data_IF_888584716980
#
_entry.id   IF_888584716980
#
_cell.length_a   1.000
_cell.length_b   1.000
_cell.length_c   1.000
_cell.angle_alpha   90.00
_cell.angle_beta   90.00
_cell.angle_gamma   90.00
#
_symmetry.space_group_name_H-M   'P 1'
#
loop_
_entity.id
_entity.type
_entity.pdbx_description
1 polymer ?
#
# COMPACT_ATOMS: atom_id res chain seq x y z
N UNK A 1 99.18 41.08 -45.58
CA UNK A 1 98.89 40.07 -44.73
C UNK A 1 97.46 40.33 -44.56
N UNK A 2 96.67 39.73 -44.69
CA UNK A 2 95.31 39.55 -44.35
C UNK A 2 94.31 41.09 -43.73
N UNK A 3 93.39 41.29 -43.91
CA UNK A 3 92.04 41.59 -43.45
C UNK A 3 91.83 42.23 -42.08
N UNK A 4 90.65 42.89 -41.99
CA UNK A 4 89.51 42.66 -41.47
C UNK A 4 88.64 44.11 -41.76
N UNK A 5 87.36 43.36 -42.29
CA UNK A 5 86.40 44.09 -42.63
C UNK A 5 85.28 45.10 -41.20
N UNK A 6 85.73 45.86 -41.75
CA UNK A 6 84.02 46.83 -40.66
C UNK A 6 83.11 47.30 -41.51
N UNK A 7 82.57 46.71 -42.03
CA UNK A 7 80.66 47.24 -43.02
C UNK A 7 79.50 47.11 -41.79
N UNK A 8 79.07 48.32 -40.85
CA UNK A 8 78.02 48.16 -40.93
C UNK A 8 76.73 48.36 -41.97
N UNK A 9 76.10 47.54 -41.82
CA UNK A 9 75.15 47.45 -42.97
C UNK A 9 74.13 48.90 -41.92
N UNK A 10 73.81 50.10 -42.98
CA UNK A 10 72.09 51.11 -42.51
C UNK A 10 71.23 50.35 -43.70
N UNK A 11 70.10 49.51 -42.92
CA UNK A 11 69.17 48.76 -43.32
C UNK A 11 68.82 50.27 -43.88
N UNK A 12 68.10 50.83 -44.94
CA UNK A 12 67.43 51.73 -45.58
C UNK A 12 65.91 51.27 -45.40
N UNK A 13 65.17 51.88 -44.43
CA UNK A 13 63.74 51.58 -44.44
C UNK A 13 62.99 52.50 -45.48
N UNK A 14 62.18 51.63 -46.29
CA UNK A 14 61.81 52.08 -47.53
C UNK A 14 59.73 52.73 -47.07
N UNK A 15 59.78 53.79 -46.21
CA UNK A 15 58.56 54.46 -45.69
C UNK A 15 57.76 54.54 -46.91
N UNK A 16 57.24 53.66 -47.45
CA UNK A 16 56.06 53.51 -48.22
C UNK A 16 54.93 53.85 -47.77
N UNK A 17 54.32 55.09 -47.14
CA UNK A 17 52.94 55.25 -46.39
C UNK A 17 51.60 54.63 -47.05
N UNK A 18 51.01 53.91 -46.17
CA UNK A 18 49.93 53.08 -46.93
C UNK A 18 48.66 53.95 -47.53
N UNK A 19 48.35 53.37 -48.59
CA UNK A 19 47.77 53.91 -49.59
C UNK A 19 46.42 53.87 -48.91
N UNK A 20 45.62 55.22 -49.35
CA UNK A 20 44.38 55.68 -48.43
C UNK A 20 43.07 54.24 -49.07
N UNK A 21 43.44 53.81 -50.28
CA UNK A 21 42.33 53.00 -50.60
C UNK A 21 42.86 51.66 -50.50
N UNK A 22 43.74 50.87 -49.73
CA UNK A 22 44.55 49.98 -49.06
C UNK A 22 43.77 50.02 -47.49
N UNK A 23 43.90 51.09 -47.14
CA UNK A 23 43.46 51.44 -45.97
C UNK A 23 41.75 51.18 -45.99
N UNK A 24 40.96 51.97 -46.66
CA UNK A 24 39.24 51.29 -46.80
C UNK A 24 38.85 50.36 -46.93
N UNK A 25 39.73 49.96 -47.85
CA UNK A 25 39.55 48.04 -48.41
C UNK A 25 40.04 47.38 -47.46
N UNK A 26 41.04 47.59 -46.62
CA UNK A 26 41.00 47.00 -45.02
C UNK A 26 40.43 46.79 -44.43
N UNK A 27 39.78 47.93 -43.75
CA UNK A 27 38.92 48.39 -43.29
C UNK A 27 37.60 47.49 -43.23
N UNK A 28 36.91 47.52 -44.80
CA UNK A 28 35.68 47.15 -45.05
C UNK A 28 35.56 45.88 -44.95
N UNK A 29 36.79 44.64 -45.56
CA UNK A 29 36.80 43.47 -45.14
C UNK A 29 37.00 43.19 -43.48
N UNK A 30 37.19 43.89 -42.22
CA UNK A 30 37.72 43.80 -41.54
C UNK A 30 35.89 44.08 -40.58
N UNK A 31 34.96 44.88 -41.26
CA UNK A 31 33.91 45.01 -40.84
C UNK A 31 32.86 44.18 -41.38
N UNK A 32 33.51 43.46 -42.63
CA UNK A 32 32.25 42.21 -43.13
C UNK A 32 32.32 41.35 -42.18
N UNK A 33 33.94 40.67 -42.03
CA UNK A 33 33.86 40.01 -40.94
C UNK A 33 33.41 39.79 -39.44
N UNK A 34 33.84 41.13 -38.82
CA UNK A 34 33.44 41.35 -37.44
C UNK A 34 32.64 41.63 -37.08
N UNK A 35 31.64 42.21 -38.05
CA UNK A 35 29.69 41.81 -37.43
C UNK A 35 28.92 40.73 -37.68
N UNK A 36 29.42 39.65 -38.52
CA UNK A 36 28.84 38.05 -37.53
C UNK A 36 29.37 37.87 -36.89
N UNK A 37 31.07 37.71 -36.40
CA UNK A 37 31.86 37.18 -35.25
C UNK A 37 31.13 37.59 -34.17
N UNK A 38 31.28 39.11 -33.84
CA UNK A 38 30.25 39.61 -32.86
C UNK A 38 29.03 39.13 -32.34
N UNK A 39 27.70 39.27 -33.62
CA UNK A 39 26.66 38.69 -32.99
C UNK A 39 26.69 37.56 -32.75
N UNK A 40 27.63 36.54 -33.32
CA UNK A 40 27.29 35.11 -32.75
C UNK A 40 28.13 34.82 -31.40
N UNK A 41 29.18 35.64 -31.11
CA UNK A 41 29.85 36.23 -29.85
C UNK A 41 28.85 36.48 -28.89
N UNK A 42 28.22 37.34 -29.17
CA UNK A 42 27.27 38.12 -28.36
C UNK A 42 25.80 36.96 -27.80
N UNK A 43 25.64 36.04 -28.77
CA UNK A 43 24.34 34.96 -28.66
C UNK A 43 25.08 34.05 -28.12
N UNK A 44 26.51 33.54 -28.15
CA UNK A 44 27.14 32.52 -27.14
C UNK A 44 27.03 32.95 -25.90
N UNK A 45 27.56 34.28 -25.51
CA UNK A 45 27.55 34.78 -24.30
C UNK A 45 26.42 34.55 -23.43
N UNK A 46 24.87 35.03 -24.51
CA UNK A 46 23.95 34.88 -23.53
C UNK A 46 23.06 33.50 -23.63
N UNK A 47 23.53 32.48 -24.51
CA UNK A 47 23.23 30.96 -24.39
C UNK A 47 24.12 30.39 -23.03
N UNK A 48 25.22 30.83 -22.65
CA UNK A 48 26.31 30.62 -21.71
C UNK A 48 25.40 30.82 -20.37
N UNK A 49 25.19 32.32 -20.35
CA UNK A 49 24.39 33.03 -18.99
C UNK A 49 23.40 31.64 -19.04
N UNK A 50 22.54 31.84 -19.91
CA UNK A 50 20.88 30.52 -19.62
C UNK A 50 21.25 29.75 -19.29
N UNK A 51 22.62 29.21 -20.01
CA UNK A 51 22.50 27.49 -19.76
C UNK A 51 23.01 27.47 -18.16
N UNK A 52 24.10 28.18 -17.49
CA UNK A 52 24.68 28.67 -16.19
C UNK A 52 23.10 28.17 -15.13
N UNK A 53 22.36 29.40 -15.60
CA UNK A 53 21.07 29.88 -14.39
C UNK A 53 20.32 28.74 -14.81
N UNK A 54 20.03 27.39 -15.82
CA UNK A 54 19.24 26.44 -15.99
C UNK A 54 19.76 25.26 -15.10
N UNK A 55 20.99 25.59 -15.35
CA UNK A 55 22.31 24.30 -14.19
C UNK A 55 22.10 24.62 -12.93
N UNK A 56 21.83 25.89 -12.90
CA UNK A 56 21.32 26.25 -10.96
C UNK A 56 20.42 25.89 -10.65
N UNK A 57 18.86 26.07 -11.74
CA UNK A 57 17.79 25.53 -11.54
C UNK A 57 17.44 24.49 -11.12
N UNK A 58 18.28 23.46 -12.26
CA UNK A 58 18.17 21.94 -12.25
C UNK A 58 18.97 21.38 -10.91
N UNK A 59 20.25 21.80 -10.60
CA UNK A 59 20.86 21.20 -9.31
C UNK A 59 20.04 22.00 -7.73
N UNK A 60 19.54 23.05 -7.58
CA UNK A 60 18.54 23.12 -6.73
C UNK A 60 17.49 21.97 -6.47
N UNK A 61 16.88 21.97 -7.89
CA UNK A 61 15.84 21.22 -7.82
C UNK A 61 16.09 19.74 -7.52
N UNK A 62 17.23 18.99 -7.83
CA UNK A 62 17.59 17.79 -7.97
C UNK A 62 18.28 17.45 -6.26
N UNK A 63 18.63 18.43 -5.61
CA UNK A 63 18.95 18.65 -4.51
C UNK A 63 17.79 18.36 -3.50
N UNK A 64 16.85 18.94 -3.72
CA UNK A 64 15.69 19.41 -2.58
C UNK A 64 14.63 17.59 -3.25
N UNK A 65 14.45 17.59 -4.30
CA UNK A 65 13.80 15.96 -4.64
C UNK A 65 14.95 14.92 -3.82
N UNK A 66 16.06 15.35 -3.89
CA UNK A 66 17.02 13.79 -3.20
C UNK A 66 16.32 14.04 -1.59
N UNK A 67 16.63 14.92 -0.93
CA UNK A 67 15.85 15.39 0.21
C UNK A 67 14.79 15.00 0.72
N UNK A 68 13.50 15.24 -0.23
CA UNK A 68 12.67 14.48 -0.33
C UNK A 68 12.11 13.00 -0.35
N UNK A 69 12.81 12.85 -1.55
CA UNK A 69 13.39 10.99 -1.29
C UNK A 69 13.79 10.41 -0.04
N UNK A 70 14.69 11.28 0.72
CA UNK A 70 15.21 10.48 1.79
C UNK A 70 14.27 10.82 3.28
N UNK A 71 13.44 11.77 2.74
CA UNK A 71 12.56 11.75 4.44
C UNK A 71 10.99 11.08 3.95
N UNK A 72 10.60 10.88 5.71
CA UNK A 72 9.48 10.47 5.53
C UNK A 72 8.27 10.87 5.07
N UNK A 73 7.02 11.16 4.89
CA UNK A 73 6.01 11.65 4.74
C UNK A 73 5.48 12.89 5.90
N UNK A 74 5.97 12.22 7.20
CA UNK A 74 5.80 12.71 8.85
C UNK A 74 6.90 13.80 8.53
N UNK A 75 7.91 13.54 8.29
CA UNK A 75 8.79 14.03 8.70
C UNK A 75 9.37 15.26 7.81
N UNK A 76 8.92 15.32 6.73
CA UNK A 76 8.18 16.08 5.47
C UNK A 76 7.24 16.93 6.12
N UNK A 77 6.28 16.69 6.62
CA UNK A 77 5.25 17.53 7.23
C UNK A 77 5.52 18.35 8.77
N UNK A 78 6.37 17.64 9.51
CA UNK A 78 7.05 17.82 10.83
C UNK A 78 8.05 18.98 10.42
N UNK A 79 8.64 19.12 8.81
CA UNK A 79 10.26 19.79 8.81
C UNK A 79 9.62 21.59 8.48
N UNK A 80 8.29 21.12 7.36
CA UNK A 80 7.37 22.56 6.78
C UNK A 80 6.73 23.22 7.63
N UNK A 81 5.82 22.49 8.59
CA UNK A 81 5.30 23.09 10.00
C UNK A 81 6.63 23.44 11.08
N UNK A 82 7.78 23.16 10.87
CA UNK A 82 8.78 23.65 12.04
C UNK A 82 9.39 25.22 11.91
N UNK A 83 10.00 25.41 12.83
CA UNK A 83 11.02 26.72 12.13
C UNK A 83 11.95 26.42 11.14
N UNK A 84 12.22 27.48 10.71
CA UNK A 84 13.16 27.42 9.46
C UNK A 84 14.01 27.16 9.75
N UNK A 85 14.81 27.37 10.88
CA UNK A 85 16.21 27.17 11.29
C UNK A 85 16.44 25.76 11.88
N UNK A 86 15.21 24.83 11.64
CA UNK A 86 15.62 23.50 11.96
C UNK A 86 15.13 22.76 10.29
N UNK A 87 15.30 23.38 9.57
CA UNK A 87 14.39 22.90 7.61
C UNK A 87 16.27 21.81 7.79
N UNK A 88 16.16 20.79 7.15
CA UNK A 88 16.88 19.81 7.03
C UNK A 88 17.04 19.51 5.68
N UNK A 89 16.13 19.65 4.39
CA UNK A 89 15.97 19.18 3.95
C UNK A 89 16.71 20.06 2.65
N UNK A 90 17.44 21.33 2.97
CA UNK A 90 18.31 22.00 2.05
C UNK A 90 17.63 23.37 1.85
N UNK A 91 18.30 24.41 1.76
CA UNK A 91 19.29 25.21 2.12
C UNK A 91 19.32 26.39 3.26
N UNK A 92 20.49 26.58 4.10
CA UNK A 92 20.66 27.62 5.01
C UNK A 92 19.68 29.03 5.25
N UNK A 93 19.73 29.45 3.86
CA UNK A 93 19.58 31.22 3.67
C UNK A 93 18.19 30.52 2.69
N UNK A 94 17.59 31.01 3.61
CA UNK A 94 15.96 31.07 3.03
C UNK A 94 15.12 32.22 4.05
N UNK A 95 13.95 32.58 3.32
CA UNK A 95 13.06 33.79 4.05
C UNK A 95 12.23 32.95 4.51
N UNK A 96 11.12 32.13 4.50
CA UNK A 96 10.44 31.00 4.78
C UNK A 96 9.65 29.53 4.69
N UNK A 97 9.59 28.42 5.27
CA UNK A 97 8.60 27.42 4.57
C UNK A 97 7.46 27.63 5.19
N UNK A 98 6.66 26.75 4.64
CA UNK A 98 5.19 26.78 4.81
C UNK A 98 4.61 25.64 3.99
N UNK A 99 3.84 24.69 4.88
CA UNK A 99 2.63 24.55 4.04
C UNK A 99 1.46 24.93 3.55
N UNK A 100 1.14 24.92 2.08
CA UNK A 100 0.11 25.38 1.25
C UNK A 100 -1.58 24.95 1.58
N UNK A 101 -2.66 25.44 1.47
CA UNK A 101 -4.08 24.93 0.85
C UNK A 101 -4.19 25.44 -0.14
N UNK A 102 -4.88 24.56 -1.72
CA UNK A 102 -5.71 25.04 -2.95
C UNK A 102 -6.79 25.68 -2.29
N UNK A 103 -6.73 27.36 -2.54
CA UNK A 103 -8.07 27.19 -2.93
C UNK A 103 -9.15 27.28 -3.97
N UNK A 104 -8.28 27.78 -4.71
CA UNK A 104 -8.37 27.28 -6.54
C UNK A 104 -7.50 27.38 -7.16
N UNK A 105 -7.89 27.13 -8.29
CA UNK A 105 -7.04 25.99 -9.21
C UNK A 105 -5.66 27.52 -9.52
N UNK A 106 -4.92 27.20 -9.04
CA UNK A 106 -3.15 28.07 -8.81
C UNK A 106 -3.13 29.18 -7.90
N UNK A 107 -4.27 28.88 -6.87
CA UNK A 107 -4.15 30.09 -5.92
C UNK A 107 -4.35 29.17 -4.74
N UNK A 108 -2.95 29.79 -3.62
CA UNK A 108 -2.90 29.15 -2.61
C UNK A 108 -2.12 30.14 -1.27
N UNK A 109 -3.07 29.95 0.06
CA UNK A 109 -2.94 30.48 1.37
C UNK A 109 -2.03 29.52 2.06
N UNK A 110 -1.34 30.32 3.12
CA UNK A 110 -0.55 29.30 4.32
C UNK A 110 -1.64 28.60 5.03
N UNK A 111 -1.66 27.48 4.97
CA UNK A 111 -2.36 26.59 5.82
C UNK A 111 -2.01 26.89 7.15
N UNK A 112 -3.11 26.98 8.37
CA UNK A 112 -2.99 27.28 9.54
C UNK A 112 -2.83 25.93 10.33
N UNK A 113 -1.10 25.91 11.08
CA UNK A 113 -1.26 24.81 11.97
C UNK A 113 -2.24 23.68 12.63
N UNK A 114 -2.76 22.99 12.36
CA UNK A 114 -3.52 22.17 13.28
C UNK A 114 -3.14 20.40 13.10
N UNK A 115 -3.83 19.62 13.65
CA UNK A 115 -2.99 18.53 13.65
C UNK A 115 -3.13 17.86 11.85
N UNK A 116 -2.39 16.89 12.42
CA UNK A 116 -2.37 15.85 11.10
C UNK A 116 -2.78 15.34 10.52
N UNK A 117 -3.10 15.68 9.10
CA UNK A 117 -4.19 15.42 8.25
C UNK A 117 -3.68 15.14 7.19
N UNK A 118 -3.86 13.75 6.64
CA UNK A 118 -3.22 13.36 5.60
C UNK A 118 -4.45 13.34 4.25
N UNK A 119 -3.82 14.46 3.38
CA UNK A 119 -4.48 14.71 1.97
C UNK A 119 -3.64 13.63 0.87
N UNK A 120 -4.83 13.25 -0.09
CA UNK A 120 -4.16 12.75 -1.24
C UNK A 120 -2.82 13.41 -2.23
N UNK A 121 -3.43 14.78 -1.47
CA UNK A 121 -2.15 15.93 -2.25
C UNK A 121 -1.54 16.98 -1.09
N UNK A 122 -0.71 17.22 -0.66
CA UNK A 122 -0.16 18.20 -0.36
C UNK A 122 0.88 19.06 -1.21
N UNK A 123 0.82 20.54 -0.34
CA UNK A 123 1.18 21.41 -0.97
C UNK A 123 2.58 22.13 -0.36
N UNK A 124 3.59 22.58 -0.58
CA UNK A 124 4.82 23.08 0.54
C UNK A 124 5.30 24.23 -0.37
N UNK A 125 6.17 25.25 -0.03
CA UNK A 125 6.95 26.30 -0.43
C UNK A 125 7.99 26.56 0.93
N UNK A 126 8.82 26.88 -0.27
CA UNK A 126 10.08 27.94 0.27
C UNK A 126 10.57 28.94 -0.14
N UNK A 127 10.53 29.93 0.45
CA UNK A 127 10.77 31.40 -0.30
C UNK A 127 11.88 32.02 0.03
N UNK A 128 12.16 32.75 -1.15
CA UNK A 128 13.84 33.20 -0.69
C UNK A 128 15.12 31.91 -0.99
N UNK A 129 15.06 31.27 -1.52
CA UNK A 129 16.27 30.32 -1.86
C UNK A 129 17.17 30.66 -2.31
N UNK A 130 18.43 31.30 -1.95
CA UNK A 130 19.36 31.89 -2.38
C UNK A 130 20.47 30.94 -3.64
N UNK A 131 20.28 30.71 -5.03
CA UNK A 131 21.38 29.84 -5.89
C UNK A 131 21.72 30.81 -6.54
N UNK A 132 23.28 30.93 -7.05
CA UNK A 132 24.29 31.15 -7.64
C UNK A 132 24.04 32.84 -7.58
N UNK A 133 23.93 33.57 -6.36
CA UNK A 133 23.14 34.88 -6.66
C UNK A 133 22.19 35.28 -7.39
N UNK A 134 21.29 34.52 -7.10
CA UNK A 134 20.32 34.76 -7.76
C UNK A 134 19.21 34.03 -6.59
N UNK A 135 17.70 34.89 -6.33
CA UNK A 135 16.72 34.01 -5.29
C UNK A 135 15.92 33.61 -6.32
N UNK A 136 15.09 32.84 -5.47
CA UNK A 136 14.03 31.96 -6.28
C UNK A 136 13.17 31.50 -5.08
N UNK A 137 11.43 31.14 -5.39
CA UNK A 137 10.80 30.71 -4.54
C UNK A 137 10.51 29.63 -5.33
N UNK A 138 10.24 27.90 -4.08
CA UNK A 138 10.20 26.81 -4.20
C UNK A 138 8.82 26.37 -4.38
N UNK A 139 8.19 25.82 -5.34
CA UNK A 139 7.36 25.28 -5.02
C UNK A 139 7.05 23.49 -5.24
N UNK A 140 6.52 22.89 -4.17
CA UNK A 140 6.20 21.59 -3.84
C UNK A 140 4.81 20.98 -4.13
N UNK A 141 5.04 20.17 -4.74
CA UNK A 141 3.84 19.14 -4.81
C UNK A 141 4.15 17.58 -4.63
N UNK A 142 3.25 17.28 -3.14
CA UNK A 142 3.56 15.83 -3.01
C UNK A 142 2.11 15.25 -3.60
N UNK A 143 1.83 14.51 -4.41
CA UNK A 143 0.39 13.94 -4.75
C UNK A 143 0.21 12.18 -5.17
N UNK A 144 -0.34 11.93 -3.93
CA UNK A 144 -0.34 10.42 -3.68
C UNK A 144 -1.75 9.92 -4.73
N UNK A 145 -2.69 11.26 -5.34
CA UNK A 145 -4.15 11.07 -5.78
C UNK A 145 -3.82 10.14 -6.93
N UNK A 146 -2.44 9.89 -7.58
CA UNK A 146 -2.38 9.25 -9.21
C UNK A 146 -3.28 8.64 -9.47
N UNK A 147 -4.26 8.28 -10.43
CA UNK A 147 -4.89 7.16 -11.00
C UNK A 147 -4.09 6.19 -11.08
N UNK A 148 -3.00 6.42 -11.51
CA UNK A 148 -2.23 5.11 -11.99
C UNK A 148 -2.13 4.00 -11.27
N UNK A 149 -2.50 4.05 -9.94
CA UNK A 149 -2.60 3.25 -8.82
C UNK A 149 -3.69 2.73 -7.81
N UNK A 150 -4.93 3.80 -8.83
CA UNK A 150 -5.82 2.93 -8.09
C UNK A 150 -7.04 2.17 -9.25
N UNK A 151 -7.32 1.68 -8.70
CA UNK A 151 -8.06 0.51 -9.79
C UNK A 151 -9.85 1.43 -9.50
N UNK A 152 -10.38 1.65 -10.40
CA UNK A 152 -11.75 2.11 -10.76
C UNK A 152 -12.85 1.50 -9.48
N UNK A 153 -12.50 0.72 -8.82
CA UNK A 153 -13.47 0.45 -7.61
C UNK A 153 -13.53 0.86 -6.06
N UNK A 154 -12.27 1.06 -5.91
CA UNK A 154 -11.87 1.49 -4.52
C UNK A 154 -11.26 2.90 -4.44
N UNK A 155 -11.18 3.73 -3.32
CA UNK A 155 -10.55 4.99 -3.42
C UNK A 155 -9.25 4.85 -2.33
N UNK A 156 -8.82 3.69 -2.54
CA UNK A 156 -7.71 3.35 -1.49
C UNK A 156 -5.79 3.51 -1.71
N UNK A 157 -5.25 3.24 -1.23
CA UNK A 157 -3.74 3.24 -1.22
C UNK A 157 -3.48 1.82 -0.96
N UNK A 158 -3.25 1.04 -2.53
CA UNK A 158 -2.86 -0.55 -2.50
C UNK A 158 -1.25 -0.56 -2.85
N UNK A 159 -0.17 -0.41 -1.48
CA UNK A 159 1.01 -0.87 -1.50
C UNK A 159 1.42 -2.41 -1.96
N UNK A 160 2.35 -2.24 -2.73
CA UNK A 160 3.07 -3.31 -3.41
C UNK A 160 3.39 -4.71 -2.52
N UNK A 161 2.71 -5.59 -1.94
CA UNK A 161 3.42 -6.70 -1.98
C UNK A 161 4.36 -6.88 -3.02
N UNK A 162 5.76 -7.61 -3.06
CA UNK A 162 6.47 -7.28 -4.06
C UNK A 162 5.60 -8.06 -5.22
N UNK A 163 5.09 -7.13 -6.55
CA UNK A 163 4.49 -7.49 -7.40
C UNK A 163 4.65 -8.93 -7.51
N UNK A 164 3.76 -10.18 -7.65
CA UNK A 164 3.52 -11.33 -7.75
C UNK A 164 4.67 -11.96 -8.74
N UNK A 165 4.56 -11.22 -10.09
CA UNK A 165 5.52 -11.16 -11.12
C UNK A 165 7.15 -11.32 -10.47
N UNK A 166 7.65 -10.74 -9.35
CA UNK A 166 9.19 -10.09 -9.24
C UNK A 166 9.17 -11.64 -7.71
N UNK A 167 8.25 -11.86 -7.03
CA UNK A 167 8.10 -13.41 -5.89
C UNK A 167 8.42 -14.27 -6.56
N UNK A 168 10.30 -14.34 -6.00
CA UNK A 168 10.42 -16.26 -6.37
C UNK A 168 10.27 -17.21 -5.51
N UNK A 169 9.24 -18.19 -6.23
CA UNK A 169 8.30 -18.99 -5.88
C UNK A 169 9.11 -20.21 -5.05
N UNK A 170 10.63 -20.29 -5.35
CA UNK A 170 11.57 -21.02 -4.94
C UNK A 170 12.38 -20.53 -3.31
N UNK A 171 12.03 -19.43 -3.23
CA UNK A 171 12.50 -18.57 -2.09
C UNK A 171 12.53 -17.60 -1.24
N UNK A 172 10.61 -17.81 -1.79
CA UNK A 172 9.33 -17.01 -0.88
C UNK A 172 8.46 -18.00 -0.35
N UNK A 173 7.76 -17.70 0.44
CA UNK A 173 6.11 -18.71 1.11
C UNK A 173 5.15 -17.47 0.61
N UNK A 174 4.43 -18.38 -0.53
CA UNK A 174 3.57 -17.70 -1.17
C UNK A 174 2.32 -18.65 -0.37
N UNK A 175 1.08 -17.49 0.09
CA UNK A 175 -0.10 -18.47 0.53
C UNK A 175 -1.12 -17.57 0.30
N UNK A 176 -2.58 -18.48 0.06
CA UNK A 176 -3.59 -17.43 -0.05
C UNK A 176 -4.53 -18.27 0.93
N UNK A 177 -5.29 -17.13 1.52
CA UNK A 177 -6.25 -17.51 2.55
C UNK A 177 -7.05 -18.10 2.14
N UNK A 178 -7.80 -18.62 0.92
CA UNK A 178 -9.13 -19.08 0.24
C UNK A 178 -8.22 -20.54 0.30
N UNK A 179 -7.55 -20.58 0.70
CA UNK A 179 -6.89 -22.25 0.33
C UNK A 179 -6.21 -22.43 -1.23
N UNK A 180 -6.55 -21.42 -2.02
CA UNK A 180 -5.61 -21.28 -3.48
C UNK A 180 -4.42 -21.46 -3.64
N UNK A 181 -3.10 -22.02 -3.62
CA UNK A 181 -1.94 -22.35 -3.81
C UNK A 181 -1.51 -22.16 -4.96
N UNK A 182 -0.25 -21.22 -5.07
CA UNK A 182 0.81 -21.70 -6.40
C UNK A 182 1.40 -22.97 -6.65
N UNK A 183 1.91 -23.57 -5.37
CA UNK A 183 2.44 -24.61 -5.79
C UNK A 183 1.57 -25.83 -5.86
N UNK A 184 0.17 -25.95 -5.74
CA UNK A 184 -0.70 -26.75 -6.65
C UNK A 184 -1.37 -27.26 -5.13
N UNK A 185 -2.82 -26.54 -5.23
CA UNK A 185 -3.50 -27.16 -3.95
C UNK A 185 -4.43 -28.18 -5.07
N UNK A 186 -5.42 -29.08 -3.89
CA UNK A 186 -6.58 -30.00 -4.78
C UNK A 186 -7.87 -29.54 -4.39
N UNK A 187 -7.32 -28.01 -3.21
CA UNK A 187 -9.20 -27.81 -2.70
C UNK A 187 -9.25 -26.28 -3.49
N UNK A 188 -9.96 -25.91 -4.20
CA UNK A 188 -10.29 -24.71 -4.09
C UNK A 188 -11.66 -24.64 -3.60
N UNK A 189 -11.73 -23.54 -2.89
CA UNK A 189 -12.60 -23.07 -1.81
C UNK A 189 -13.13 -24.19 -0.60
N UNK A 190 -12.23 -24.16 0.28
CA UNK A 190 -12.33 -24.73 1.47
C UNK A 190 -13.78 -23.84 2.56
N UNK A 191 -13.80 -22.80 2.29
CA UNK A 191 -14.64 -22.31 3.08
C UNK A 191 -16.24 -22.85 2.57
N UNK A 192 -16.65 -22.87 0.97
CA UNK A 192 -18.29 -23.12 0.78
C UNK A 192 -17.81 -24.88 1.28
N UNK A 193 -17.17 -25.77 1.17
CA UNK A 193 -17.31 -27.07 1.35
C UNK A 193 -17.61 -27.14 3.11
N UNK A 194 -16.70 -26.09 3.50
CA UNK A 194 -16.94 -26.37 5.11
C UNK A 194 -18.73 -26.29 5.44
N UNK A 195 -18.30 -24.88 4.99
CA UNK A 195 -20.16 -24.79 5.22
C UNK A 195 -21.36 -26.34 5.13
N UNK A 196 -20.92 -26.59 3.55
CA UNK A 196 -21.52 -27.48 2.91
C UNK A 196 -21.59 -28.84 3.81
N UNK A 197 -20.76 -29.00 4.73
CA UNK A 197 -19.99 -30.08 5.20
C UNK A 197 -21.10 -29.92 6.70
N UNK A 198 -20.62 -28.82 7.40
CA UNK A 198 -21.55 -27.85 8.56
C UNK A 198 -23.23 -27.99 8.10
N UNK A 199 -23.81 -27.60 7.47
CA UNK A 199 -25.25 -27.82 6.95
C UNK A 199 -25.81 -29.19 7.10
N UNK A 200 -24.82 -30.42 6.68
CA UNK A 200 -25.29 -31.53 6.84
C UNK A 200 -25.01 -32.08 8.28
N UNK A 201 -24.02 -31.93 8.68
CA UNK A 201 -24.37 -31.81 10.10
C UNK A 201 -24.96 -31.77 10.89
N UNK A 202 -25.61 -30.12 10.26
CA UNK A 202 -26.35 -29.66 11.44
C UNK A 202 -27.87 -30.38 11.02
N UNK A 203 -28.14 -30.71 9.90
CA UNK A 203 -29.18 -31.25 9.51
C UNK A 203 -29.40 -32.64 10.60
N UNK A 204 -28.08 -33.67 10.37
CA UNK A 204 -27.90 -34.56 11.23
C UNK A 204 -28.27 -34.68 13.06
N UNK A 205 -27.80 -33.35 13.32
CA UNK A 205 -28.19 -32.79 14.73
C UNK A 205 -29.59 -32.97 14.87
N UNK A 206 -30.11 -31.97 14.04
CA UNK A 206 -31.67 -31.33 14.06
C UNK A 206 -32.79 -32.66 14.24
N UNK A 207 -32.29 -33.67 13.08
CA UNK A 207 -33.47 -34.78 12.95
C UNK A 207 -33.24 -35.72 14.53
N UNK A 208 -31.62 -35.82 14.38
CA UNK A 208 -31.51 -36.46 15.81
C UNK A 208 -32.30 -35.99 17.03
N UNK A 209 -32.15 -34.70 17.11
CA UNK A 209 -32.88 -34.38 18.20
C UNK A 209 -34.60 -34.12 17.96
N UNK A 210 -35.08 -34.17 17.21
CA UNK A 210 -36.24 -34.10 16.84
C UNK A 210 -36.95 -35.79 16.93
N UNK A 211 -36.02 -36.41 16.60
CA UNK A 211 -36.32 -37.86 16.89
C UNK A 211 -36.18 -38.50 18.65
N UNK A 212 -35.39 -38.03 19.00
CA UNK A 212 -35.08 -38.38 20.19
C UNK A 212 -36.18 -37.51 21.65
N UNK A 213 -36.52 -35.59 20.86
CA UNK A 213 -37.67 -34.98 21.77
C UNK A 213 -38.95 -35.54 22.33
N UNK A 214 -39.09 -35.28 22.95
CA UNK A 214 -40.37 -35.39 23.78
C UNK A 214 -41.64 -35.18 23.14
N UNK A 215 -41.79 -34.53 22.29
CA UNK A 215 -42.92 -33.93 21.44
C UNK A 215 -43.11 -35.08 20.00
N UNK A 216 -41.98 -35.84 19.94
CA UNK A 216 -42.02 -36.96 18.75
C UNK A 216 -42.80 -37.91 19.37
N UNK A 217 -41.77 -38.66 20.98
CA UNK A 217 -42.66 -39.62 21.34
C UNK A 217 -43.93 -39.33 21.92
N UNK A 218 -44.58 -38.18 21.72
CA UNK A 218 -45.70 -38.19 22.31
C UNK A 218 -46.97 -38.04 20.85
N UNK A 219 -46.31 -37.89 20.12
CA UNK A 219 -46.79 -37.88 18.95
C UNK A 219 -46.86 -39.33 18.36
N UNK A 220 -46.08 -40.28 18.00
CA UNK A 220 -45.69 -42.00 17.95
C UNK A 220 -47.17 -42.37 18.87
N UNK A 221 -47.17 -41.80 20.58
CA UNK A 221 -48.10 -42.38 20.89
C UNK A 221 -49.16 -42.72 20.33
N UNK A 222 -49.79 -40.95 19.85
CA UNK A 222 -51.30 -40.45 19.39
C UNK A 222 -51.25 -41.09 18.56
N UNK A 223 -50.37 -41.08 17.43
CA UNK A 223 -50.45 -41.51 16.37
C UNK A 223 -51.05 -43.25 16.51
N UNK A 224 -50.11 -43.86 17.64
CA UNK A 224 -50.68 -45.54 17.42
C UNK A 224 -52.18 -45.84 18.12
N UNK A 225 -52.67 -44.88 19.09
CA UNK A 225 -53.84 -44.79 19.68
C UNK A 225 -55.14 -44.26 18.33
N UNK A 226 -54.37 -43.30 17.39
CA UNK A 226 -55.44 -42.83 15.90
C UNK A 226 -55.25 -43.95 15.03
N UNK A 227 -54.24 -44.80 15.13
CA UNK A 227 -54.62 -46.01 14.01
C UNK A 227 -55.37 -47.37 14.52
N UNK A 228 -55.66 -47.38 16.22
CA UNK A 228 -56.71 -48.20 16.58
C UNK A 228 -58.09 -47.61 16.58
N UNK A 229 -58.28 -46.36 17.12
CA UNK A 229 -59.58 -45.39 16.65
C UNK A 229 -59.74 -45.99 15.48
N UNK A 230 -59.13 -45.52 14.47
CA UNK A 230 -59.49 -45.92 13.00
C UNK A 230 -59.91 -47.25 12.50
N UNK A 231 -59.19 -48.34 13.20
CA UNK A 231 -59.96 -49.45 12.93
C UNK A 231 -61.32 -49.53 13.73
N UNK A 232 -61.41 -49.09 14.42
CA UNK A 232 -62.95 -49.34 15.37
C UNK A 232 -63.86 -48.45 14.41
N UNK A 233 -63.59 -47.05 14.04
CA UNK A 233 -64.38 -46.42 13.38
C UNK A 233 -64.65 -47.09 11.73
N UNK A 234 -64.08 -47.71 11.50
CA UNK A 234 -64.27 -48.75 9.89
C UNK A 234 -65.09 -50.37 10.67
N UNK A 235 -64.98 -50.41 11.76
CA UNK A 235 -65.65 -51.75 12.52
C UNK A 235 -67.64 -51.00 12.53
N UNK A 236 -67.33 -50.01 12.82
CA UNK A 236 -68.42 -49.28 13.02
C UNK A 236 -69.28 -48.21 11.69
N UNK A 237 -68.43 -48.43 10.89
CA UNK A 237 -68.67 -47.93 9.43
C UNK A 237 -69.19 -45.95 9.56
N UNK A 238 -68.29 -45.43 10.35
CA UNK A 238 -68.04 -44.45 10.42
C UNK A 238 -66.61 -43.71 10.07
N UNK A 239 -66.86 -42.42 9.97
CA UNK A 239 -65.45 -41.24 9.52
C UNK A 239 -64.50 -41.81 10.50
N UNK A 240 -63.37 -41.79 10.31
CA UNK A 240 -62.08 -41.89 11.16
C UNK A 240 -61.52 -40.67 11.31
N UNK A 241 -61.27 -40.95 12.55
CA UNK A 241 -60.93 -39.75 13.72
C UNK A 241 -59.77 -38.78 12.66
N UNK A 242 -59.61 -37.24 12.77
CA UNK A 242 -57.91 -36.66 12.20
C UNK A 242 -56.85 -37.30 13.01
N UNK A 243 -56.18 -37.76 11.85
CA UNK A 243 -54.55 -37.82 11.77
C UNK A 243 -53.67 -36.58 12.77
N UNK A 244 -53.24 -37.25 14.10
CA UNK A 244 -52.12 -36.67 14.87
C UNK A 244 -51.23 -35.82 13.88
N UNK A 245 -50.64 -34.34 13.92
CA UNK A 245 -49.73 -34.17 13.20
C UNK A 245 -48.46 -34.02 13.42
N UNK A 246 -47.20 -34.49 12.89
CA UNK A 246 -46.24 -34.73 13.58
C UNK A 246 -45.14 -33.59 14.03
N UNK A 247 -44.49 -33.42 14.54
CA UNK A 247 -43.84 -32.33 15.07
C UNK A 247 -42.55 -31.76 14.00
N UNK A 248 -42.03 -30.77 14.09
CA UNK A 248 -41.44 -30.59 12.48
C UNK A 248 -40.22 -29.92 13.43
N UNK A 249 -39.66 -29.30 12.51
CA UNK A 249 -37.58 -29.18 12.77
C UNK A 249 -37.98 -27.58 13.43
N UNK A 250 -38.97 -26.49 12.65
CA UNK A 250 -39.38 -25.59 13.13
C UNK A 250 -40.56 -25.17 13.93
N UNK A 251 -41.29 -26.56 14.42
CA UNK A 251 -41.97 -26.68 15.59
C UNK A 251 -41.26 -26.09 16.91
N UNK A 252 -39.96 -26.88 16.69
CA UNK A 252 -39.17 -27.13 18.07
C UNK A 252 -38.18 -25.70 17.95
N UNK A 253 -37.72 -25.45 16.91
CA UNK A 253 -36.94 -24.14 16.70
C UNK A 253 -35.78 -25.28 16.27
N UNK A 254 -35.80 -25.61 15.36
CA UNK A 254 -34.32 -26.97 15.42
C UNK A 254 -34.05 -26.64 14.01
N UNK A 255 -35.28 -25.74 13.34
CA UNK A 255 -34.70 -25.42 11.85
C UNK A 255 -33.45 -24.16 11.57
N UNK A 256 -33.00 -23.48 12.68
CA UNK A 256 -31.54 -23.14 12.83
C UNK A 256 -30.42 -23.58 12.43
N UNK A 257 -30.72 -24.72 12.56
CA UNK A 257 -29.50 -25.72 12.70
C UNK A 257 -29.23 -26.29 11.28
N UNK A 258 -29.85 -26.04 10.16
CA UNK A 258 -29.96 -26.24 8.91
C UNK A 258 -29.97 -25.30 8.02
N UNK A 259 -29.76 -23.86 8.37
CA UNK A 259 -30.18 -22.81 8.22
C UNK A 259 -28.63 -22.12 8.13
N UNK A 260 -27.97 -21.92 6.75
CA UNK A 260 -26.60 -21.46 6.36
C UNK A 260 -26.08 -19.98 7.24
N UNK A 261 -26.71 -19.43 6.48
CA UNK A 261 -26.76 -18.43 7.66
C UNK A 261 -26.71 -18.10 8.40
N UNK A 262 -27.39 -18.65 9.49
CA UNK A 262 -27.19 -18.90 10.72
C UNK A 262 -26.01 -19.80 11.48
N UNK A 263 -25.85 -20.70 10.94
CA UNK A 263 -24.65 -21.39 11.62
C UNK A 263 -23.00 -20.72 10.90
N UNK A 264 -23.13 -19.77 9.78
CA UNK A 264 -21.52 -18.91 9.62
C UNK A 264 -21.71 -17.73 10.76
N UNK A 265 -22.08 -17.52 11.45
CA UNK A 265 -21.97 -17.16 12.81
C UNK A 265 -21.91 -17.58 14.23
N UNK A 266 -21.59 -18.77 13.95
CA UNK A 266 -20.84 -19.71 14.76
C UNK A 266 -19.20 -20.18 14.34
N UNK A 267 -18.94 -19.97 13.27
CA UNK A 267 -17.77 -20.35 12.38
C UNK A 267 -16.89 -19.37 12.89
N UNK A 268 -15.48 -20.63 13.17
CA UNK A 268 -14.05 -19.28 13.77
C UNK A 268 -13.48 -19.98 12.31
N UNK A 269 -12.76 -19.39 11.32
CA UNK A 269 -11.87 -19.84 10.76
C UNK A 269 -10.22 -19.99 11.20
N UNK A 270 -9.38 -20.56 11.71
CA UNK A 270 -8.20 -20.47 11.84
C UNK A 270 -7.18 -20.95 11.05
N UNK A 271 -6.64 -19.99 10.09
CA UNK A 271 -5.15 -19.78 9.13
C UNK A 271 -3.94 -20.46 10.24
N UNK A 272 -3.08 -21.37 9.80
CA UNK A 272 -2.49 -22.12 10.79
C UNK A 272 -1.06 -21.92 9.81
N UNK A 273 0.09 -21.30 10.19
CA UNK A 273 1.33 -21.07 9.38
C UNK A 273 2.43 -21.81 10.31
N UNK A 274 3.01 -22.92 9.77
CA UNK A 274 4.49 -23.08 10.32
C UNK A 274 5.44 -22.97 9.67
N UNK A 275 6.52 -22.95 10.18
CA UNK A 275 7.81 -22.51 9.47
C UNK A 275 8.53 -23.32 10.05
N UNK A 276 9.56 -24.07 9.71
CA UNK A 276 10.65 -24.89 9.70
C UNK A 276 11.49 -24.60 9.07
N UNK A 277 12.86 -23.93 9.21
CA UNK A 277 14.46 -23.63 8.78
C UNK A 277 13.93 -23.70 7.30
N UNK A 278 13.61 -24.69 6.58
CA UNK A 278 13.73 -25.10 5.22
C UNK A 278 12.14 -25.36 4.73
N UNK A 279 11.14 -25.33 5.01
CA UNK A 279 9.69 -25.88 4.70
C UNK A 279 8.88 -25.18 5.25
N UNK A 280 7.44 -24.51 4.82
CA UNK A 280 6.22 -24.29 5.00
C UNK A 280 5.19 -24.60 5.29
N UNK A 281 4.40 -25.24 5.65
CA UNK A 281 2.85 -25.81 6.19
C UNK A 281 2.02 -24.92 6.50
N UNK A 282 1.26 -24.97 5.56
CA UNK A 282 -0.19 -24.02 6.20
C UNK A 282 -1.83 -24.60 5.89
N UNK A 283 -2.27 -24.69 6.68
CA UNK A 283 -3.57 -25.19 6.83
C UNK A 283 -4.33 -24.40 7.30
N UNK A 284 -5.87 -24.91 7.37
CA UNK A 284 -6.93 -23.60 7.64
C UNK A 284 -7.80 -24.65 8.47
N UNK A 285 -8.33 -24.37 9.60
CA UNK A 285 -9.47 -25.44 10.64
C UNK A 285 -10.28 -24.24 11.17
N UNK A 286 -11.42 -24.92 10.35
CA UNK A 286 -12.51 -24.42 10.98
C UNK A 286 -13.55 -25.05 12.27
N UNK A 287 -13.53 -23.80 13.20
CA UNK A 287 -14.31 -24.75 14.23
C UNK A 287 -15.96 -24.31 14.78
N UNK A 288 -16.69 -25.02 14.44
CA UNK A 288 -17.87 -24.53 14.86
C UNK A 288 -18.11 -24.91 15.57
N UNK A 289 -19.32 -23.85 16.96
CA UNK A 289 -19.37 -24.12 18.37
C UNK A 289 -21.20 -23.90 18.30
N UNK A 290 -22.17 -24.13 17.52
CA UNK A 290 -23.40 -24.25 17.60
C UNK A 290 -24.34 -25.09 18.09
N UNK A 291 -24.03 -26.61 17.82
CA UNK A 291 -24.31 -27.71 18.73
C UNK A 291 -23.24 -28.51 19.44
N UNK A 292 -22.13 -28.63 18.73
CA UNK A 292 -21.07 -29.07 19.45
C UNK A 292 -19.93 -28.58 18.87
N UNK A 293 -18.40 -28.15 19.56
CA UNK A 293 -17.66 -27.99 19.34
C UNK A 293 -17.06 -29.09 17.90
N UNK A 294 -16.99 -28.94 16.52
CA UNK A 294 -16.48 -29.32 15.40
C UNK A 294 -15.50 -28.78 14.60
N UNK A 295 -14.48 -29.59 14.38
CA UNK A 295 -13.54 -29.04 13.67
C UNK A 295 -13.37 -29.75 12.61
N UNK A 296 -13.29 -28.80 11.34
CA UNK A 296 -13.10 -29.40 10.16
C UNK A 296 -11.35 -28.74 9.56
N UNK A 297 -10.38 -29.94 9.03
CA UNK A 297 -9.25 -29.04 8.85
C UNK A 297 -9.28 -29.63 7.11
N UNK A 298 -8.61 -28.35 6.63
CA UNK A 298 -8.01 -28.49 5.31
C UNK A 298 -6.62 -28.06 5.05
N UNK A 299 -5.52 -29.48 4.61
CA UNK A 299 -4.62 -28.92 4.43
C UNK A 299 -4.23 -28.57 3.02
N UNK A 300 -3.93 -27.59 2.88
CA UNK A 300 -3.47 -26.45 1.85
C UNK A 300 -2.60 -26.65 1.13
N UNK A 301 -1.38 -26.46 1.65
CA UNK A 301 0.12 -26.67 0.94
C UNK A 301 1.46 -26.96 2.11
N UNK A 302 2.53 -27.44 2.07
CA UNK A 302 3.02 -27.89 2.71
C UNK A 302 4.52 -28.10 1.58
N UNK A 303 5.40 -26.93 1.13
CA UNK A 303 6.43 -26.27 0.55
C UNK A 303 7.61 -26.97 1.40
N UNK A 304 8.86 -27.37 0.28
CA UNK A 304 10.16 -27.12 0.88
C UNK A 304 10.96 -26.41 -0.23
N UNK A 305 11.73 -25.94 0.74
CA UNK A 305 12.64 -24.85 -0.24
C UNK A 305 14.54 -25.59 -0.06
N UNK A 306 14.74 -25.15 -0.99
CA UNK A 306 16.06 -25.23 -1.36
C UNK A 306 17.33 -24.39 -0.23
N UNK A 307 16.68 -23.26 0.45
CA UNK A 307 17.42 -22.57 1.08
C UNK A 307 16.19 -22.17 2.09
N UNK A 308 17.11 -21.60 3.47
CA UNK A 308 16.12 -21.00 4.72
C UNK A 308 15.03 -19.97 4.37
N UNK A 309 13.87 -19.97 4.67
CA UNK A 309 13.07 -19.33 4.53
C UNK A 309 12.76 -18.01 4.99
N UNK A 310 12.93 -17.04 4.95
CA UNK A 310 13.75 -15.23 5.31
C UNK A 310 11.72 -14.71 5.45
N UNK A 311 10.91 -14.95 4.17
CA UNK A 311 9.88 -13.94 3.72
C UNK A 311 8.54 -15.09 3.71
N UNK A 312 7.49 -14.91 4.14
CA UNK A 312 6.76 -14.94 3.72
C UNK A 312 5.06 -14.09 3.76
N UNK A 313 4.48 -14.71 2.75
CA UNK A 313 3.57 -13.56 2.22
C UNK A 313 2.28 -14.14 2.00
N UNK A 314 1.11 -13.93 2.79
CA UNK A 314 -0.15 -14.37 2.90
C UNK A 314 -1.21 -13.33 2.42
N UNK A 315 -2.06 -13.55 1.14
CA UNK A 315 -2.99 -13.41 0.47
C UNK A 315 -3.76 -13.07 1.24
N UNK A 316 -4.90 -12.32 2.20
CA UNK A 316 -5.82 -12.22 2.98
C UNK A 316 -7.09 -12.50 2.20
N UNK A 317 -8.18 -12.56 1.97
CA UNK A 317 -8.93 -12.67 1.82
C UNK A 317 -10.43 -12.89 2.85
N UNK A 318 -11.36 -11.78 2.73
CA UNK A 318 -12.17 -12.00 3.83
C UNK A 318 -12.57 -13.53 3.74
N UNK A 319 -13.31 -14.31 4.94
CA UNK A 319 -14.00 -15.42 5.25
C UNK A 319 -15.57 -15.20 4.21
N UNK A 320 -16.35 -16.10 4.07
CA UNK A 320 -17.71 -16.16 4.57
C UNK A 320 -18.28 -15.89 5.64
N UNK A 321 -17.68 -16.53 6.68
CA UNK A 321 -18.05 -16.32 7.98
C UNK A 321 -17.52 -14.89 8.57
N UNK A 322 -16.44 -14.51 8.00
CA UNK A 322 -16.54 -13.17 8.73
C UNK A 322 -17.64 -12.12 8.50
N UNK A 323 -18.11 -11.98 7.09
CA UNK A 323 -19.31 -11.57 6.19
C UNK A 323 -20.63 -11.82 7.04
N UNK A 324 -20.73 -12.86 8.25
CA UNK A 324 -21.89 -13.10 8.72
C UNK A 324 -22.00 -12.23 10.16
N UNK A 325 -20.98 -12.14 10.36
CA UNK A 325 -21.09 -11.20 11.66
C UNK A 325 -21.46 -9.70 11.42
N UNK A 326 -22.02 -9.17 12.82
CA UNK A 326 -22.06 -7.69 12.75
C UNK A 326 -21.08 -6.96 12.90
N UNK A 327 -20.36 -5.45 12.52
CA UNK A 327 -19.77 -5.03 13.23
C UNK A 327 -19.26 -4.68 14.56
N UNK A 328 -18.28 -5.45 15.39
CA UNK A 328 -18.17 -5.09 16.50
C UNK A 328 -18.20 -6.18 17.30
N UNK A 329 -18.97 -7.07 17.06
CA UNK A 329 -19.08 -8.29 17.35
C UNK A 329 -17.41 -9.01 17.89
N UNK A 330 -17.25 -9.25 18.85
CA UNK A 330 -16.19 -9.49 19.55
C UNK A 330 -15.83 -11.00 19.39
N UNK A 331 -16.38 -11.66 18.70
CA UNK A 331 -16.72 -12.79 17.86
C UNK A 331 -15.76 -12.53 16.64
N UNK A 332 -13.96 -13.20 17.09
CA UNK A 332 -13.64 -13.33 15.56
C UNK A 332 -13.83 -14.60 14.64
N UNK A 333 -13.96 -14.23 13.56
CA UNK A 333 -14.29 -14.81 12.73
C UNK A 333 -13.07 -15.50 12.15
N UNK A 334 -12.18 -14.85 11.90
CA UNK A 334 -10.79 -14.98 10.93
C UNK A 334 -9.39 -14.67 11.94
N UNK A 335 -8.51 -16.04 12.37
CA UNK A 335 -7.89 -16.21 13.53
C UNK A 335 -6.76 -17.18 12.11
N UNK A 336 -5.28 -15.93 12.49
CA UNK A 336 -4.07 -16.60 11.85
C UNK A 336 -3.14 -16.73 12.90
N UNK A 337 -2.81 -18.02 12.94
CA UNK A 337 -1.25 -18.52 13.55
C UNK A 337 -0.62 -18.66 13.01
N UNK A 338 0.79 -18.00 13.74
CA UNK A 338 2.01 -18.20 13.15
C UNK A 338 2.72 -18.93 14.00
N UNK A 339 3.16 -19.78 13.41
CA UNK A 339 4.43 -20.80 14.33
C UNK A 339 5.58 -20.69 13.19
N UNK A 340 6.86 -20.14 14.45
CA UNK A 340 7.94 -20.57 13.75
C UNK A 340 9.07 -21.24 14.18
N UNK A 341 8.99 -22.96 13.99
CA UNK A 341 9.88 -23.78 14.82
C UNK A 341 11.41 -23.38 15.06
N UNK A 342 11.67 -22.34 14.15
CA UNK A 342 13.64 -22.39 14.59
C UNK A 342 13.84 -20.71 14.92
N UNK A 343 13.49 -20.83 16.49
CA UNK A 343 13.23 -19.35 17.06
C UNK A 343 14.46 -18.76 16.68
N UNK A 344 15.86 -19.03 16.41
CA UNK A 344 16.79 -18.56 16.05
C UNK A 344 17.23 -17.44 14.51
N UNK A 345 15.81 -18.40 13.28
CA UNK A 345 15.74 -17.92 12.19
C UNK A 345 14.80 -17.36 12.21
N UNK A 346 14.62 -15.44 12.33
CA UNK A 346 14.14 -14.38 11.84
C UNK A 346 13.19 -14.66 10.29
N UNK A 347 12.04 -14.58 10.74
CA UNK A 347 10.99 -14.74 9.31
C UNK A 347 10.30 -13.52 9.38
N UNK A 348 10.41 -12.75 8.21
CA UNK A 348 9.22 -11.60 7.72
C UNK A 348 8.32 -12.36 7.30
N UNK A 349 6.81 -11.93 7.73
CA UNK A 349 5.46 -12.03 7.39
C UNK A 349 4.55 -11.51 6.92
N UNK A 350 4.27 -11.39 5.69
CA UNK A 350 3.53 -9.97 5.20
C UNK A 350 2.12 -10.32 4.98
N UNK A 351 1.09 -9.63 5.50
CA UNK A 351 -0.33 -9.98 5.42
C UNK A 351 -0.81 -8.88 4.26
N UNK A 352 -1.92 -9.21 3.45
CA UNK A 352 -2.26 -8.53 2.17
C UNK A 352 -3.49 -8.49 2.22
N UNK A 353 -4.83 -7.24 2.41
CA UNK A 353 -6.00 -7.92 2.66
C UNK A 353 -5.70 -7.58 0.61
N UNK A 354 -7.01 -8.99 0.06
CA UNK A 354 -7.18 -8.51 -1.07
C UNK A 354 -8.85 -7.74 -1.26
N UNK A 355 -9.76 -7.36 -0.25
CA UNK A 355 -11.18 -7.25 -0.63
C UNK A 355 -11.28 -5.95 0.40
N UNK A 356 -10.53 -5.24 1.60
CA UNK A 356 -10.73 -4.45 2.14
C UNK A 356 -12.26 -4.05 2.83
N UNK A 357 -12.83 -5.31 2.67
CA UNK A 357 -14.16 -4.95 3.58
C UNK A 357 -14.28 -5.57 4.58
N UNK A 358 -12.85 -5.18 5.17
CA UNK A 358 -13.49 -5.81 7.24
C UNK A 358 -14.13 -4.95 8.00
N UNK A 359 -15.19 -5.65 8.15
CA UNK A 359 -16.31 -5.28 9.50
C UNK A 359 -15.74 -5.41 10.54
N UNK A 360 -14.82 -6.78 11.15
CA UNK A 360 -14.51 -7.08 12.35
C UNK A 360 -13.01 -7.42 12.15
N UNK A 361 -11.87 -6.88 12.74
CA UNK A 361 -10.62 -7.18 13.03
C UNK A 361 -10.42 -9.01 13.24
N UNK A 362 -9.14 -8.91 12.08
CA UNK A 362 -8.74 -10.21 12.02
C UNK A 362 -7.59 -10.13 13.38
N UNK A 363 -7.73 -11.46 13.80
CA UNK A 363 -7.06 -11.74 15.15
C UNK A 363 -5.52 -12.71 14.26
N UNK A 364 -4.26 -12.09 14.80
CA UNK A 364 -3.07 -12.78 14.65
C UNK A 364 -2.32 -12.72 16.12
N UNK A 365 -2.01 -14.05 16.32
CA UNK A 365 -1.36 -14.71 17.35
C UNK A 365 0.33 -15.58 16.92
N UNK A 366 0.73 -15.36 17.58
CA UNK A 366 1.91 -15.93 17.63
C UNK A 366 2.35 -16.56 19.13
N UNK A 367 3.39 -17.78 18.74
CA UNK A 367 4.46 -18.02 20.29
C UNK A 367 5.22 -16.59 20.92
N UNK A 368 5.41 -16.59 22.37
CA UNK A 368 6.26 -15.17 22.69
C UNK A 368 7.66 -15.46 22.34
N UNK A 369 7.77 -16.56 21.84
CA UNK A 369 9.52 -17.00 21.69
C UNK A 369 9.46 -16.68 20.46
N UNK A 370 8.95 -16.51 19.30
CA UNK A 370 9.02 -16.52 18.26
C UNK A 370 10.08 -15.30 17.41
N UNK A 371 11.00 -15.22 16.98
CA UNK A 371 11.46 -14.00 15.82
C UNK A 371 11.06 -13.90 15.07
N UNK A 372 9.62 -13.72 14.72
CA UNK A 372 8.46 -13.32 13.77
C UNK A 372 8.57 -11.85 13.45
N UNK A 373 9.01 -10.89 12.40
CA UNK A 373 8.12 -9.45 12.57
C UNK A 373 6.70 -10.06 11.54
N UNK A 374 5.93 -9.26 11.63
CA UNK A 374 4.60 -9.00 11.02
C UNK A 374 4.54 -7.86 10.73
N UNK A 375 4.00 -7.68 8.98
CA UNK A 375 3.98 -6.77 8.35
C UNK A 375 2.95 -6.92 7.58
N UNK A 376 1.79 -6.02 7.54
CA UNK A 376 0.15 -6.07 7.63
C UNK A 376 -0.48 -4.61 6.63
N UNK A 377 -0.88 -4.71 5.40
CA UNK A 377 -1.85 -3.94 5.29
C UNK A 377 -2.93 -3.81 5.66
N UNK A 378 -4.09 -4.65 6.98
CA UNK A 378 -5.30 -5.16 6.57
C UNK A 378 -5.56 -3.98 8.11
N UNK A 379 -6.55 -3.52 7.66
CA UNK A 379 -7.52 -2.23 7.67
C UNK A 379 -7.10 -2.05 9.32
N UNK A 380 -8.32 -3.42 9.63
CA UNK A 380 -8.22 -3.32 11.63
C UNK A 380 -8.25 -4.95 11.78
N UNK A 381 -6.86 -5.29 12.41
CA UNK A 381 -6.34 -6.55 13.17
C UNK A 381 -6.07 -6.49 14.66
N UNK A 382 -5.64 -7.36 15.05
CA UNK A 382 -5.58 -7.15 16.87
C UNK A 382 -4.65 -8.14 17.28
N UNK A 383 -3.45 -8.26 17.69
CA UNK A 383 -2.60 -8.80 17.57
C UNK A 383 -2.31 -9.78 18.88
N UNK A 384 -1.94 -11.01 19.70
CA UNK A 384 -1.77 -10.91 20.64
C UNK A 384 -0.96 -11.62 20.95
N UNK A 385 0.34 -11.92 22.33
CA UNK A 385 1.13 -12.63 22.46
C UNK A 385 1.03 -13.23 23.73
N UNK A 386 0.27 -14.28 23.62
CA UNK A 386 0.47 -15.65 24.53
C UNK A 386 0.20 -14.95 26.31
N UNK A 387 1.16 -14.38 26.71
CA UNK A 387 1.07 -13.84 28.45
C UNK A 387 1.88 -12.20 28.54
N UNK A 388 2.61 -11.67 27.72
CA UNK A 388 3.59 -10.61 28.59
C UNK A 388 3.46 -9.65 27.21
N UNK A 389 3.25 -8.25 27.39
CA UNK A 389 3.20 -7.31 26.37
C UNK A 389 4.65 -7.37 25.53
N UNK A 390 5.63 -8.21 24.90
CA UNK A 390 6.56 -7.57 23.86
C UNK A 390 5.78 -7.42 22.70
N UNK A 391 5.69 -5.74 22.63
CA UNK A 391 4.80 -5.45 21.42
C UNK A 391 6.01 -6.04 20.42
N UNK A 392 5.40 -6.78 19.38
CA UNK A 392 6.18 -7.04 18.06
C UNK A 392 5.97 -5.15 17.49
N UNK A 393 7.38 -5.29 17.13
CA UNK A 393 7.37 -4.23 15.54
C UNK A 393 6.13 -4.55 14.34
N UNK A 394 4.91 -4.34 15.58
CA UNK A 394 4.15 -3.73 13.90
C UNK A 394 3.84 -2.67 12.94
N UNK A 395 4.61 -3.16 11.94
CA UNK A 395 4.62 -2.09 11.02
C UNK A 395 3.30 -2.02 10.32
N UNK A 396 2.67 -0.78 10.73
CA UNK A 396 1.02 -0.85 9.79
C UNK A 396 1.53 -0.40 8.20
N UNK A 397 1.53 -1.22 7.93
CA UNK A 397 2.15 -0.37 5.85
C UNK A 397 0.89 0.69 5.46
N UNK A 398 -0.45 1.06 6.13
CA UNK A 398 -1.05 2.14 5.95
C UNK A 398 0.22 3.20 6.64
N UNK A 399 0.68 3.15 6.17
CA UNK A 399 1.02 5.01 5.62
C UNK A 399 0.80 5.52 4.40
N UNK A 400 -0.68 5.87 4.27
CA UNK A 400 -1.40 6.48 2.99
C UNK A 400 -0.87 7.09 1.45
N UNK A 401 0.88 6.84 1.36
CA UNK A 401 1.70 7.88 2.00
C UNK A 401 2.89 7.39 1.66
N UNK A 402 3.14 6.37 0.63
CA UNK A 402 4.33 5.13 -0.14
C UNK A 402 4.70 6.07 -1.45
N UNK A 403 3.63 6.26 -2.07
CA UNK A 403 4.29 6.36 -3.30
C UNK A 403 3.77 7.81 -3.68
N UNK A 404 4.57 9.01 -4.28
CA UNK A 404 4.32 9.85 -4.55
C UNK A 404 5.03 10.38 -5.74
N UNK A 405 4.14 11.17 -6.23
CA UNK A 405 4.77 12.04 -7.51
C UNK A 405 4.94 13.27 -6.97
N UNK A 406 6.04 13.45 -6.69
CA UNK A 406 6.70 14.82 -6.21
C UNK A 406 7.10 15.59 -7.92
N UNK A 407 6.41 16.90 -7.46
CA UNK A 407 6.79 17.91 -8.71
C UNK A 407 7.47 19.35 -8.07
N UNK A 408 8.58 19.61 -8.15
CA UNK A 408 9.37 20.98 -7.64
C UNK A 408 9.62 21.45 -8.93
N UNK A 409 8.98 22.96 -8.63
CA UNK A 409 8.68 24.14 -9.84
C UNK A 409 9.72 25.40 -9.10
N UNK A 410 11.16 25.44 -9.83
CA UNK A 410 11.52 26.63 -9.22
C UNK A 410 11.16 28.25 -9.80
N UNK A 411 10.90 28.75 -9.36
CA UNK A 411 9.82 29.72 -9.29
C UNK A 411 10.64 31.15 -9.14
N UNK A 412 10.20 32.06 -10.08
CA UNK A 412 10.77 33.41 -9.79
C UNK A 412 10.27 34.24 -8.69
N UNK A 413 11.38 34.34 -7.77
CA UNK A 413 11.17 35.19 -6.01
C UNK A 413 10.31 35.99 -6.42
N UNK A 414 9.15 36.41 -5.76
CA UNK A 414 8.25 37.26 -5.60
C UNK A 414 7.47 38.06 -4.05
N UNK A 415 7.84 39.05 -3.77
CA UNK A 415 6.99 39.31 -2.34
C UNK A 415 5.26 39.73 -2.27
N UNK A 416 5.06 39.36 -3.44
CA UNK A 416 3.18 39.41 -3.31
C UNK A 416 2.75 38.04 -3.74
N UNK A 417 2.20 37.70 -2.47
CA UNK A 417 1.89 36.12 -2.88
C UNK A 417 0.64 36.17 -3.67
N UNK A 418 0.13 36.74 -4.09
CA UNK A 418 -0.79 36.36 -5.94
C UNK A 418 -0.12 36.20 -6.88
N UNK A 419 1.30 36.38 -6.87
CA UNK A 419 2.26 36.44 -7.87
C UNK A 419 3.04 35.08 -7.64
N UNK A 420 3.43 34.92 -6.67
CA UNK A 420 4.13 33.39 -6.24
C UNK A 420 3.55 32.30 -7.45
N UNK A 421 4.67 31.61 -7.87
CA UNK A 421 4.75 30.71 -8.24
C UNK A 421 3.76 30.54 -9.81
N UNK A 422 3.71 31.76 -10.02
CA UNK A 422 3.12 32.24 -11.72
C UNK A 422 3.98 31.89 -12.68
N UNK A 423 5.29 31.97 -12.12
CA UNK A 423 6.89 31.96 -13.35
C UNK A 423 7.26 31.09 -13.06
N UNK A 424 7.28 30.14 -13.53
CA UNK A 424 8.39 28.87 -13.51
C UNK A 424 9.30 28.52 -14.59
N UNK A 425 10.53 29.01 -13.74
CA UNK A 425 11.87 28.81 -14.54
C UNK A 425 12.25 27.28 -14.78
N UNK A 426 11.84 26.33 -14.14
CA UNK A 426 12.23 24.83 -13.96
C UNK A 426 11.41 24.09 -13.60
N UNK A 427 10.94 23.02 -14.02
CA UNK A 427 10.08 21.61 -12.82
C UNK A 427 10.92 20.70 -13.39
N UNK A 428 10.88 19.76 -11.91
CA UNK A 428 11.69 18.37 -11.56
C UNK A 428 10.67 17.70 -11.49
N UNK A 429 10.29 16.73 -12.06
CA UNK A 429 8.68 15.62 -11.77
C UNK A 429 9.90 14.32 -11.13
N UNK A 430 9.37 13.92 -10.27
CA UNK A 430 9.77 12.11 -9.83
C UNK A 430 8.79 11.69 -9.04
N UNK A 431 8.40 10.24 -9.55
CA UNK A 431 8.01 9.31 -8.61
C UNK A 431 9.34 8.55 -6.97
N UNK A 432 8.68 8.51 -6.10
CA UNK A 432 9.37 8.15 -4.92
C UNK A 432 8.52 6.89 -4.62
N UNK A 433 9.12 5.81 -5.31
CA UNK A 433 8.90 4.49 -4.33
C UNK A 433 9.19 4.00 -3.02
N UNK A 434 8.42 4.09 -1.98
CA UNK A 434 9.35 3.70 -0.82
C UNK A 434 8.89 2.30 -0.28
#
# INVERSE_FOLDING_TARGET
MRRNHSIKAGLKLDDKGFSLVELIISIAILVIIMVPLMSNFIRSMQMNKKAEKYQLQSNLAASLMEGLKASTTKEIINEFNGPKDSFEIIPNDIDDIMRLELIAPGEYKKRETGIYDEQATDYYAIHGVIAGGSAYDVFIRLDAATESYKTEADDLNNYPMPEIINLDEEANGLLFSDGSSVYKSNETDPDGKTLEALVQLGEEYAYSTLYSSQAYLDYLTAYNQWLVACNEAAMKGISPPPEPTPPTLASLGLDIYTDADYIKKYVTKNMIITVNDTSVSYEIKYNCYLWAPIDITHQIDQVKYASTVENIYLFYKQSIFQSALNPGDNTYADIIYIHNKEAENKVNFFIADQNNTLFNPIKIERPTDDSVKVFTNVLSYEANTGMLPINPTLVNTYELNRIFDITIDICKAETEQSNRYKEVYYTLNSTKER
#
